data_IF_318828306242
#
_entry.id   IF_318828306242
#
_cell.length_a   1.000
_cell.length_b   1.000
_cell.length_c   1.000
_cell.angle_alpha   90.00
_cell.angle_beta   90.00
_cell.angle_gamma   90.00
#
_symmetry.space_group_name_H-M   'P 1'
#
loop_
_entity.id
_entity.type
_entity.pdbx_description
1 polymer ?
#
# COMPACT_ATOMS: atom_id res chain seq x y z
N UNK A 1 25.12 -17.88 -13.35
CA UNK A 1 24.40 -17.61 -11.94
C UNK A 1 23.21 -17.78 -12.31
N UNK A 2 21.78 -18.04 -11.35
CA UNK A 2 20.95 -17.45 -11.22
C UNK A 2 20.16 -16.20 -10.35
N UNK A 3 19.90 -15.29 -10.93
CA UNK A 3 19.22 -13.93 -10.38
C UNK A 3 18.94 -14.53 -9.29
N UNK A 4 18.64 -13.96 -7.69
CA UNK A 4 17.32 -14.22 -6.74
C UNK A 4 16.80 -13.75 -7.21
N UNK A 5 16.03 -14.37 -6.45
CA UNK A 5 14.25 -14.68 -6.90
C UNK A 5 13.74 -12.83 -5.70
N UNK A 6 12.91 -12.40 -5.70
CA UNK A 6 12.91 -11.48 -5.17
C UNK A 6 10.89 -11.61 -5.38
N UNK A 7 10.55 -10.70 -4.37
CA UNK A 7 8.75 -10.47 -4.14
C UNK A 7 8.35 -9.90 -5.45
N UNK A 8 8.88 -9.16 -6.17
CA UNK A 8 8.66 -8.46 -7.35
C UNK A 8 8.82 -9.24 -8.72
N UNK A 9 9.16 -10.83 -8.76
CA UNK A 9 9.53 -11.14 -9.78
C UNK A 9 8.63 -12.93 -9.31
N UNK A 10 7.64 -12.64 -8.30
CA UNK A 10 6.91 -13.71 -8.53
C UNK A 10 5.36 -12.88 -8.97
N UNK A 11 3.97 -13.80 -9.41
CA UNK A 11 2.71 -13.47 -9.87
C UNK A 11 2.22 -12.90 -8.17
N UNK A 12 1.56 -11.80 -8.37
CA UNK A 12 1.13 -11.25 -6.86
C UNK A 12 -0.46 -11.90 -6.54
N UNK A 13 -1.01 -12.40 -6.98
CA UNK A 13 -2.14 -13.29 -6.60
C UNK A 13 -1.76 -14.29 -5.53
N UNK A 14 -0.59 -15.29 -6.52
CA UNK A 14 -0.09 -16.32 -5.74
C UNK A 14 1.27 -16.08 -4.55
N UNK A 15 1.61 -14.96 -4.86
CA UNK A 15 2.60 -14.83 -2.93
C UNK A 15 2.17 -14.49 -2.28
N UNK A 16 0.72 -13.26 -2.34
CA UNK A 16 -0.20 -13.04 -1.19
C UNK A 16 -1.28 -14.29 -0.63
N UNK A 17 -0.83 -15.42 -1.33
CA UNK A 17 -1.62 -16.82 -0.62
C UNK A 17 -0.16 -17.53 -0.21
N UNK A 18 0.73 -17.49 -0.40
CA UNK A 18 1.90 -18.33 -0.28
C UNK A 18 2.35 -17.58 1.47
N UNK A 19 2.24 -15.90 1.42
CA UNK A 19 2.39 -15.33 2.40
C UNK A 19 1.29 -15.71 3.72
N UNK A 20 -0.36 -15.55 2.99
CA UNK A 20 -1.27 -15.63 4.07
C UNK A 20 -0.82 -17.43 4.98
N UNK A 21 -1.12 -18.40 3.84
CA UNK A 21 0.01 -19.62 4.51
C UNK A 21 0.34 -19.83 5.36
N UNK A 22 1.87 -18.83 4.88
CA UNK A 22 2.72 -19.20 6.05
C UNK A 22 2.16 -18.58 7.71
N UNK A 23 1.33 -17.60 7.25
CA UNK A 23 0.98 -16.53 8.59
C UNK A 23 0.01 -17.63 9.35
N UNK A 24 -0.44 -18.37 8.92
CA UNK A 24 -1.81 -19.33 9.21
C UNK A 24 -0.34 -20.62 10.31
N UNK A 25 0.20 -21.04 9.15
CA UNK A 25 1.34 -22.31 9.84
C UNK A 25 1.93 -21.61 10.93
N UNK A 26 2.57 -20.28 11.16
CA UNK A 26 3.38 -19.47 11.90
C UNK A 26 2.75 -19.96 13.85
N UNK A 27 1.13 -19.68 13.18
CA UNK A 27 0.14 -19.18 14.73
C UNK A 27 0.50 -17.94 15.51
N UNK A 28 1.67 -17.19 14.94
CA UNK A 28 1.67 -16.24 15.58
C UNK A 28 0.86 -14.81 15.50
N UNK A 29 -0.20 -14.97 14.52
CA UNK A 29 -1.42 -14.22 14.29
C UNK A 29 -2.31 -14.16 15.27
N UNK A 30 -2.65 -12.81 15.63
CA UNK A 30 -3.77 -12.32 16.75
C UNK A 30 -4.65 -12.28 15.90
N UNK A 31 -5.34 -12.87 15.14
CA UNK A 31 -7.02 -12.36 14.95
C UNK A 31 -7.80 -11.56 15.87
N UNK A 32 -8.20 -10.84 15.18
CA UNK A 32 -8.97 -9.79 16.16
C UNK A 32 -10.51 -10.65 16.49
N UNK A 33 -10.98 -10.34 17.57
CA UNK A 33 -12.45 -11.24 18.01
C UNK A 33 -13.59 -10.50 17.25
N UNK A 34 -13.91 -9.88 16.41
CA UNK A 34 -14.69 -9.14 15.75
C UNK A 34 -14.68 -9.44 14.13
N UNK A 35 -13.42 -10.15 14.08
CA UNK A 35 -13.02 -10.58 12.35
C UNK A 35 -14.17 -11.29 11.67
N UNK A 36 -15.27 -11.84 12.29
CA UNK A 36 -16.13 -12.92 11.70
C UNK A 36 -17.51 -12.03 11.95
N UNK A 37 -17.55 -10.91 11.85
CA UNK A 37 -19.01 -9.90 12.22
C UNK A 37 -18.46 -9.11 11.16
N UNK A 38 -17.62 -8.34 11.00
CA UNK A 38 -17.01 -6.78 10.14
C UNK A 38 -17.17 -7.11 8.73
N UNK A 39 -17.79 -6.08 8.39
CA UNK A 39 -17.05 -5.86 6.93
C UNK A 39 -16.24 -5.22 6.89
N UNK A 40 -15.28 -5.00 5.54
CA UNK A 40 -14.25 -4.87 4.96
C UNK A 40 -13.91 -2.87 5.14
N UNK A 41 -15.15 -2.56 5.02
CA UNK A 41 -15.29 -0.88 4.96
C UNK A 41 -16.84 -0.28 4.34
N UNK A 42 -16.80 1.02 4.18
CA UNK A 42 -18.35 1.36 4.14
C UNK A 42 -18.15 1.20 2.78
N UNK A 43 -17.78 1.02 1.92
CA UNK A 43 -18.20 0.53 0.47
C UNK A 43 -18.28 -0.91 0.12
N UNK A 44 -18.67 -1.55 1.64
CA UNK A 44 -18.30 -2.89 1.23
C UNK A 44 -19.48 -3.51 1.55
N UNK A 45 -20.82 -3.93 0.77
CA UNK A 45 -22.56 -4.32 1.11
C UNK A 45 -21.94 -5.77 2.15
N UNK A 46 -21.80 -6.30 1.78
CA UNK A 46 -21.45 -7.84 2.65
C UNK A 46 -20.24 -7.93 3.25
N UNK A 47 -20.18 -8.60 3.95
CA UNK A 47 -18.95 -9.64 4.50
C UNK A 47 -18.05 -10.38 3.44
N UNK A 48 -16.91 -10.67 3.85
CA UNK A 48 -15.59 -11.76 2.70
C UNK A 48 -16.39 -12.78 3.19
N UNK A 49 -16.59 -13.45 2.20
CA UNK A 49 -16.66 -14.89 2.25
C UNK A 49 -16.06 -15.62 2.90
N UNK A 50 -14.38 -15.51 2.22
CA UNK A 50 -13.56 -16.62 2.88
C UNK A 50 -13.09 -15.97 4.30
N UNK A 51 -13.31 -16.85 5.10
CA UNK A 51 -13.02 -17.52 6.72
C UNK A 51 -11.64 -16.80 7.19
N UNK A 52 -10.58 -17.19 5.87
CA UNK A 52 -9.06 -16.59 6.03
C UNK A 52 -8.81 -15.15 5.51
N UNK A 53 -10.00 -14.27 5.66
CA UNK A 53 -9.82 -12.49 4.66
C UNK A 53 -8.67 -11.97 5.74
N UNK A 54 -8.18 -12.21 6.57
CA UNK A 54 -7.77 -11.06 7.71
C UNK A 54 -6.32 -11.97 7.45
N UNK A 55 -6.18 -12.93 7.13
CA UNK A 55 -4.68 -13.31 6.57
C UNK A 55 -4.13 -13.08 5.26
N UNK A 56 -4.93 -12.74 4.46
CA UNK A 56 -4.73 -12.38 3.21
C UNK A 56 -4.42 -11.14 2.99
N UNK A 57 -5.59 -10.11 3.85
CA UNK A 57 -5.41 -8.69 3.93
C UNK A 57 -4.07 -8.13 4.45
N UNK A 58 -3.51 -8.72 5.63
CA UNK A 58 -2.56 -8.98 6.36
C UNK A 58 -1.36 -9.56 5.41
N UNK A 59 -1.48 -9.89 4.32
CA UNK A 59 -0.09 -10.70 3.21
C UNK A 59 -0.18 -9.23 2.25
N UNK A 60 -1.51 -8.85 2.40
CA UNK A 60 -1.59 -7.90 0.89
C UNK A 60 -0.77 -6.67 1.83
N UNK A 61 -0.87 -6.39 2.54
CA UNK A 61 0.00 -4.98 3.41
C UNK A 61 1.38 -5.09 3.58
N UNK A 62 1.58 -6.44 3.93
CA UNK A 62 2.91 -6.90 3.65
C UNK A 62 4.06 -6.33 2.44
N UNK A 63 3.01 -7.00 1.66
CA UNK A 63 3.68 -7.06 0.26
C UNK A 63 3.75 -5.79 -0.35
N UNK A 64 2.78 -4.66 -0.07
CA UNK A 64 2.78 -3.25 -0.22
C UNK A 64 3.29 -2.41 0.51
N UNK A 65 4.12 -2.74 1.57
CA UNK A 65 4.98 -2.21 2.52
C UNK A 65 6.29 -2.53 1.32
N UNK A 66 6.87 -3.54 1.08
CA UNK A 66 7.57 -4.16 0.57
C UNK A 66 7.79 -3.72 -0.79
N UNK A 67 6.98 -2.60 -1.47
CA UNK A 67 7.05 -2.03 -3.00
C UNK A 67 7.57 -0.69 -3.32
N UNK A 68 6.14 -0.74 -1.66
CA UNK A 68 6.76 1.32 -1.81
C UNK A 68 6.83 1.57 -0.35
N UNK A 69 8.23 1.31 0.03
CA UNK A 69 9.28 1.55 1.15
C UNK A 69 9.67 3.24 0.98
N UNK A 70 9.53 3.77 2.01
CA UNK A 70 9.22 4.96 1.97
C UNK A 70 9.64 6.00 0.70
N UNK A 71 8.18 5.77 -0.31
CA UNK A 71 8.84 6.88 -1.35
C UNK A 71 7.77 7.75 -1.54
N UNK A 72 7.58 8.47 -0.75
CA UNK A 72 7.09 10.24 -0.81
C UNK A 72 6.77 10.12 -2.37
N UNK A 73 6.07 9.57 -3.62
CA UNK A 73 5.45 11.12 -4.19
C UNK A 73 3.60 10.72 -4.08
N UNK A 74 3.61 12.19 -3.94
CA UNK A 74 2.05 12.59 -3.89
C UNK A 74 1.70 11.61 -5.40
N UNK A 75 0.93 10.86 -5.41
CA UNK A 75 0.09 10.36 -6.28
C UNK A 75 -1.66 11.08 -5.69
N UNK A 76 -1.27 12.53 -5.70
CA UNK A 76 -2.53 13.51 -6.05
C UNK A 76 -2.67 13.30 -7.49
N UNK A 77 -3.36 12.65 -8.02
CA UNK A 77 -4.20 12.79 -8.78
C UNK A 77 -3.43 13.80 -10.86
N UNK A 78 -3.23 12.52 -11.47
CA UNK A 78 -2.76 13.16 -12.73
C UNK A 78 -4.01 11.93 -13.07
N UNK A 79 -5.52 11.99 -13.01
CA UNK A 79 -6.52 11.14 -13.42
C UNK A 79 -7.02 12.46 -14.21
N UNK A 80 -6.54 12.54 -15.49
CA UNK A 80 -7.53 13.48 -16.36
C UNK A 80 -8.88 13.95 -16.25
N UNK A 81 -9.46 14.87 -16.05
CA UNK A 81 -10.44 15.90 -15.91
C UNK A 81 -11.02 15.43 -17.08
N UNK A 82 -12.05 14.25 -17.55
CA UNK A 82 -12.58 14.09 -18.56
C UNK A 82 -14.18 14.31 -17.72
N UNK A 83 -14.07 15.55 -16.92
CA UNK A 83 -15.66 16.57 -16.59
C UNK A 83 -15.76 16.94 -18.14
N UNK A 84 -16.91 16.03 -18.50
CA UNK A 84 -18.12 16.26 -19.94
C UNK A 84 -18.82 18.27 -19.20
N UNK A 85 -18.64 18.88 -20.19
CA UNK A 85 -19.66 20.05 -20.05
C UNK A 85 -18.97 21.37 -19.45
N UNK A 86 -18.90 22.16 -20.76
CA UNK A 86 -18.97 23.77 -21.17
C UNK A 86 -18.64 24.24 -19.51
N UNK A 87 -17.52 25.45 -19.64
CA UNK A 87 -17.71 26.82 -19.61
C UNK A 87 -16.33 27.12 -20.59
N UNK A 88 -16.52 28.14 -21.40
CA UNK A 88 -16.91 29.78 -22.00
C UNK A 88 -16.16 30.67 -21.02
N UNK A 89 -15.31 31.01 -22.08
CA UNK A 89 -14.23 32.07 -22.22
C UNK A 89 -13.13 32.07 -21.35
N UNK A 90 -12.04 32.54 -21.68
CA UNK A 90 -11.02 33.90 -21.22
C UNK A 90 -10.03 33.77 -22.05
N UNK A 91 -9.48 34.45 -23.07
CA UNK A 91 -8.13 34.55 -22.83
C UNK A 91 -7.38 35.08 -22.29
N UNK A 92 -6.39 34.99 -21.64
CA UNK A 92 -4.94 35.99 -21.35
C UNK A 92 -3.74 35.89 -21.73
N UNK A 93 -3.24 36.79 -22.31
CA UNK A 93 -2.24 37.00 -22.86
C UNK A 93 -0.58 36.33 -22.70
N UNK A 94 0.22 35.44 -23.50
CA UNK A 94 1.63 34.95 -22.86
C UNK A 94 2.25 36.59 -22.77
N UNK A 95 2.60 36.22 -21.42
CA UNK A 95 3.75 37.70 -21.03
C UNK A 95 5.40 36.89 -20.60
N UNK A 96 6.03 37.79 -21.29
CA UNK A 96 7.68 37.19 -21.45
C UNK A 96 8.41 37.25 -20.31
N UNK A 97 8.78 36.32 -20.22
CA UNK A 97 9.81 36.40 -18.33
C UNK A 97 11.25 37.31 -18.79
N UNK A 98 11.52 37.81 -17.65
CA UNK A 98 12.49 38.67 -17.69
C UNK A 98 13.71 37.87 -16.86
N UNK A 99 15.16 38.08 -17.49
CA UNK A 99 16.16 37.46 -16.73
C UNK A 99 15.91 37.69 -15.41
N UNK A 100 16.94 37.01 -14.83
CA UNK A 100 17.80 36.51 -13.25
C UNK A 100 18.36 37.86 -13.09
N UNK A 101 18.23 38.60 -12.31
CA UNK A 101 19.72 39.00 -11.81
C UNK A 101 20.71 38.12 -10.59
N UNK A 102 21.85 38.22 -11.44
CA UNK A 102 22.88 37.80 -10.43
C UNK A 102 22.81 37.51 -8.71
N UNK A 103 22.31 37.12 -8.08
CA UNK A 103 22.20 37.17 -6.62
C UNK A 103 23.39 35.86 -6.07
N UNK A 104 23.97 36.77 -5.53
CA UNK A 104 25.31 36.00 -4.77
C UNK A 104 24.94 34.70 -4.13
N UNK A 105 26.10 33.37 -4.50
CA UNK A 105 25.87 32.32 -3.85
C UNK A 105 26.57 32.02 -2.32
N UNK A 106 24.97 31.97 -1.61
CA UNK A 106 24.69 31.72 -0.45
C UNK A 106 25.12 30.16 -0.25
N UNK A 107 25.82 29.09 0.03
CA UNK A 107 25.78 27.90 0.59
C UNK A 107 25.04 27.47 1.61
N UNK A 108 23.92 27.96 1.72
CA UNK A 108 23.03 27.07 2.54
C UNK A 108 22.46 25.80 2.08
N UNK A 109 23.54 25.09 2.35
CA UNK A 109 23.47 23.18 2.56
C UNK A 109 22.52 23.22 4.13
N UNK A 110 21.16 23.36 3.84
CA UNK A 110 20.48 22.48 3.90
C UNK A 110 19.26 22.75 3.50
N UNK A 111 18.41 23.12 2.30
CA UNK A 111 17.12 22.25 1.67
C UNK A 111 16.44 20.96 1.52
N UNK A 112 16.82 20.32 2.58
CA UNK A 112 16.81 19.18 2.81
C UNK A 112 15.30 19.27 2.51
N UNK A 113 14.89 18.51 1.10
CA UNK A 113 13.30 18.08 0.74
C UNK A 113 12.23 17.36 1.61
N UNK A 114 11.92 17.85 3.01
CA UNK A 114 11.57 16.66 4.15
C UNK A 114 10.21 16.67 4.08
N UNK A 115 9.38 16.71 2.78
CA UNK A 115 7.77 16.16 2.80
C UNK A 115 7.90 14.86 2.20
N UNK A 116 8.46 13.93 3.23
CA UNK A 116 8.59 12.45 3.83
C UNK A 116 7.38 12.32 3.86
N UNK A 117 6.21 11.70 3.11
CA UNK A 117 5.16 11.29 2.65
C UNK A 117 5.36 9.85 3.33
N UNK A 118 5.21 8.75 4.49
CA UNK A 118 5.38 7.50 4.81
C UNK A 118 4.22 6.83 4.95
N UNK A 119 4.03 5.65 4.83
CA UNK A 119 3.21 4.99 4.49
C UNK A 119 2.29 4.52 6.28
N UNK A 120 1.21 5.22 5.99
CA UNK A 120 0.75 5.44 7.38
C UNK A 120 -0.60 4.47 7.14
N UNK A 121 -1.72 4.48 7.95
CA UNK A 121 -3.23 4.04 8.21
C UNK A 121 -4.09 4.35 7.35
N UNK A 122 -4.00 6.18 6.82
CA UNK A 122 -4.85 7.05 6.20
C UNK A 122 -4.39 6.51 4.47
N UNK A 123 -3.53 6.43 4.34
CA UNK A 123 -2.76 5.68 2.63
C UNK A 123 -3.14 4.35 2.44
N UNK A 124 -3.19 3.82 3.47
CA UNK A 124 -3.88 2.13 3.30
C UNK A 124 -5.17 2.24 3.32
N UNK A 125 -6.16 3.05 3.91
CA UNK A 125 -7.41 3.36 4.05
C UNK A 125 -7.57 3.95 2.27
N UNK A 126 -6.97 4.10 1.75
CA UNK A 126 -7.45 4.53 0.42
C UNK A 126 -6.62 3.92 -0.37
N UNK A 127 -5.75 3.11 -0.70
CA UNK A 127 -5.45 2.05 -1.44
C UNK A 127 -6.56 1.16 -1.35
N UNK A 128 -7.00 0.31 -0.06
CA UNK A 128 -8.66 -0.45 -0.23
C UNK A 128 -9.82 0.07 0.03
N UNK A 129 -9.84 1.40 -0.20
CA UNK A 129 -10.83 2.01 -0.57
C UNK A 129 -11.51 1.46 -1.82
N UNK A 130 -12.43 2.04 -1.81
CA UNK A 130 -13.45 2.23 -3.08
C UNK A 130 -14.52 2.70 -3.33
N UNK A 131 -15.34 2.82 -5.05
CA UNK A 131 -17.15 3.61 -4.42
C UNK A 131 -17.84 2.75 -3.74
N UNK A 132 -18.42 3.33 -3.37
CA UNK A 132 -19.85 3.04 -2.12
C UNK A 132 -20.80 3.65 -2.84
N UNK A 133 -21.89 2.26 -3.46
CA UNK A 133 -23.28 2.41 -4.15
C UNK A 133 -24.45 3.11 -2.78
N UNK A 134 -24.49 4.30 -3.07
CA UNK A 134 -25.45 5.30 -2.68
C UNK A 134 -26.89 4.54 -2.88
N UNK A 135 -27.40 4.11 -3.21
CA UNK A 135 -28.38 3.08 -3.92
C UNK A 135 -28.77 4.36 -5.26
N UNK A 136 -29.84 5.64 -4.72
CA UNK A 136 -30.51 6.33 -5.85
C UNK A 136 -29.20 7.63 -6.58
N UNK A 137 -28.49 7.96 -5.53
CA UNK A 137 -27.50 9.06 -5.27
C UNK A 137 -25.77 8.71 -6.30
N UNK A 138 -25.52 9.47 -6.85
CA UNK A 138 -24.48 9.33 -7.24
C UNK A 138 -23.33 8.10 -6.81
N UNK A 139 -22.38 7.47 -7.09
CA UNK A 139 -21.45 6.91 -6.62
C UNK A 139 -20.07 7.88 -6.66
N UNK A 140 -19.85 7.83 -4.88
CA UNK A 140 -18.22 8.38 -4.75
C UNK A 140 -17.64 7.71 -4.12
N UNK A 141 -16.03 7.56 -4.37
CA UNK A 141 -15.38 7.05 -3.63
C UNK A 141 -15.71 7.28 -2.36
N UNK A 142 -14.94 6.26 -1.66
CA UNK A 142 -15.21 6.18 0.02
C UNK A 142 -14.02 5.08 0.37
N UNK A 143 -13.16 5.99 1.62
CA UNK A 143 -11.96 5.18 2.23
C UNK A 143 -12.36 3.25 2.89
N UNK A 144 -11.84 2.75 3.08
CA UNK A 144 -12.27 1.88 3.56
C UNK A 144 -11.83 1.67 5.16
N UNK A 145 -12.03 0.30 6.36
CA UNK A 145 -12.33 0.56 7.22
C UNK A 145 -10.74 0.76 8.03
N UNK A 146 -10.84 1.82 9.05
CA UNK A 146 -9.21 1.88 9.51
C UNK A 146 -8.88 1.30 10.46
N UNK A 147 -10.29 0.55 11.01
CA UNK A 147 -9.95 -0.57 12.38
C UNK A 147 -9.25 -1.80 11.85
N UNK A 148 -9.71 -2.22 10.45
CA UNK A 148 -8.85 -3.87 9.74
C UNK A 148 -7.61 -2.86 9.29
N UNK A 149 -7.34 -1.89 8.94
CA UNK A 149 -5.66 -1.46 8.02
C UNK A 149 -5.07 -1.62 9.68
N UNK A 150 -5.67 -0.91 10.86
CA UNK A 150 -4.83 -1.03 11.93
C UNK A 150 -4.37 -2.43 12.41
N UNK A 151 -5.53 -2.87 12.78
CA UNK A 151 -5.20 -4.07 13.25
C UNK A 151 -4.14 -4.81 12.47
N UNK A 152 -4.47 -5.15 11.52
CA UNK A 152 -3.51 -5.86 10.26
C UNK A 152 -1.74 -5.66 10.62
N UNK A 153 -1.68 -4.32 10.52
CA UNK A 153 -0.20 -3.61 10.93
C UNK A 153 0.25 -3.75 12.70
N UNK A 154 -0.80 -4.11 13.51
CA UNK A 154 -0.15 -4.06 14.32
C UNK A 154 0.41 -6.25 14.88
N UNK A 155 -0.88 -6.66 14.35
CA UNK A 155 -0.39 -7.64 14.14
C UNK A 155 1.38 -8.24 13.49
N UNK A 156 1.59 -7.49 12.23
CA UNK A 156 2.87 -7.35 11.41
C UNK A 156 3.55 -6.94 12.46
N UNK A 157 3.66 -5.84 13.50
CA UNK A 157 4.76 -5.73 14.46
C UNK A 157 5.12 -6.59 15.38
N UNK A 158 3.98 -7.45 15.50
CA UNK A 158 4.17 -8.85 17.03
C UNK A 158 4.99 -9.55 16.61
N UNK A 159 4.69 -9.69 14.75
CA UNK A 159 5.61 -10.70 14.20
C UNK A 159 7.20 -10.15 13.58
N UNK A 160 7.28 -8.79 14.23
CA UNK A 160 8.86 -8.39 13.79
C UNK A 160 9.00 -7.99 12.35
N UNK A 161 7.95 -7.93 11.35
CA UNK A 161 7.93 -7.79 10.43
C UNK A 161 7.89 -6.69 9.79
N UNK A 162 7.14 -5.59 10.68
CA UNK A 162 6.87 -3.94 10.88
C UNK A 162 7.77 -3.73 11.63
N UNK A 163 8.40 -2.09 11.78
CA UNK A 163 8.61 -1.49 12.75
C UNK A 163 7.97 0.51 12.68
N UNK A 164 7.84 0.06 14.18
CA UNK A 164 7.65 1.57 13.87
C UNK A 164 8.50 2.76 13.94
N UNK A 165 8.35 3.80 13.08
CA UNK A 165 9.41 4.23 12.25
C UNK A 165 10.28 5.46 14.12
N UNK A 166 11.40 5.80 14.00
CA UNK A 166 12.01 6.19 15.28
C UNK A 166 10.83 8.00 14.95
N UNK A 167 10.72 8.49 13.91
CA UNK A 167 10.41 9.99 13.51
C UNK A 167 9.13 9.93 13.83
N UNK A 168 8.09 8.28 13.84
CA UNK A 168 6.84 8.61 14.85
C UNK A 168 5.71 8.74 13.63
N UNK A 169 6.03 9.20 12.43
CA UNK A 169 5.30 9.47 11.34
C UNK A 169 4.84 8.16 10.16
N UNK A 170 5.25 7.33 10.46
CA UNK A 170 4.88 5.83 9.71
C UNK A 170 5.50 4.30 10.46
N UNK A 171 5.25 3.52 9.09
CA UNK A 171 5.94 2.09 9.46
C UNK A 171 6.16 1.90 8.45
N UNK A 172 7.60 0.91 8.90
CA UNK A 172 8.87 0.53 7.99
C UNK A 172 8.90 -0.83 7.76
N UNK A 173 9.08 -1.54 6.74
CA UNK A 173 9.54 -2.83 6.77
C UNK A 173 10.42 -3.27 7.59
N UNK A 174 10.94 -4.12 8.52
CA UNK A 174 12.28 -4.64 8.86
C UNK A 174 13.40 -5.25 8.35
N UNK A 175 14.11 -5.19 8.28
CA UNK A 175 15.18 -6.60 7.35
C UNK A 175 14.84 -7.65 7.76
N UNK A 176 14.17 -8.29 8.33
CA UNK A 176 13.52 -9.56 8.66
C UNK A 176 12.79 -9.88 8.54
N UNK A 177 11.49 -9.14 8.18
CA UNK A 177 10.56 -8.62 7.38
C UNK A 177 11.05 -9.22 5.90
N UNK A 178 11.80 -8.30 5.46
CA UNK A 178 12.45 -8.52 3.48
C UNK A 178 12.71 -9.51 3.60
N UNK A 179 13.57 -10.11 4.26
CA UNK A 179 13.89 -11.54 4.04
C UNK A 179 13.19 -12.67 4.38
N UNK A 180 12.62 -12.56 4.79
CA UNK A 180 11.75 -13.67 5.20
C UNK A 180 10.17 -13.80 3.85
N UNK A 181 9.84 -12.22 3.46
CA UNK A 181 9.70 -12.28 2.46
C UNK A 181 9.99 -12.99 0.94
N UNK A 182 11.30 -12.12 0.76
CA UNK A 182 12.09 -12.76 -0.40
C UNK A 182 12.05 -14.56 -0.40
N UNK A 183 12.43 -15.27 0.91
CA UNK A 183 12.68 -16.45 1.19
C UNK A 183 11.36 -17.31 0.61
N UNK A 184 10.28 -16.32 1.24
CA UNK A 184 8.66 -16.98 0.71
C UNK A 184 8.71 -16.98 -1.25
N UNK A 185 8.76 -16.02 -1.46
CA UNK A 185 9.26 -15.81 -2.64
C UNK A 185 10.17 -16.81 -3.46
N UNK A 186 11.02 -17.19 -3.21
CA UNK A 186 11.75 -18.16 -3.55
C UNK A 186 11.52 -20.07 -3.86
N UNK A 187 10.85 -19.67 -2.56
CA UNK A 187 10.19 -21.45 -2.06
C UNK A 187 8.99 -21.31 -3.14
N UNK A 188 8.10 -20.45 -3.53
CA UNK A 188 7.40 -20.43 -4.49
C UNK A 188 7.65 -21.07 -5.97
N UNK A 189 8.67 -19.88 -6.33
CA UNK A 189 8.97 -20.67 -6.92
C UNK A 189 9.50 -22.01 -7.80
N UNK A 190 10.02 -22.39 -6.63
CA UNK A 190 10.33 -23.79 -6.97
C UNK A 190 9.31 -24.46 -6.57
N UNK A 191 8.21 -24.38 -5.79
CA UNK A 191 6.73 -25.21 -5.75
C UNK A 191 6.52 -25.08 -7.52
N UNK A 192 6.30 -23.94 -7.93
CA UNK A 192 5.65 -23.85 -8.94
C UNK A 192 6.22 -24.82 -10.47
N UNK A 193 7.77 -25.11 -10.14
CA UNK A 193 8.47 -25.59 -11.29
C UNK A 193 8.33 -27.35 -10.59
N UNK A 194 8.19 -27.41 -9.63
CA UNK A 194 7.82 -29.21 -9.03
C UNK A 194 6.38 -29.52 -9.81
N UNK A 195 5.32 -28.50 -9.94
CA UNK A 195 3.85 -28.70 -10.47
C UNK A 195 4.04 -29.02 -11.78
N UNK A 196 5.17 -28.31 -12.54
CA UNK A 196 4.86 -28.61 -13.52
C UNK A 196 5.35 -30.09 -14.57
N UNK A 197 6.71 -30.34 -13.48
CA UNK A 197 7.68 -31.39 -14.01
C UNK A 197 6.80 -32.88 -13.29
N UNK A 198 5.96 -32.85 -12.84
CA UNK A 198 4.57 -33.98 -12.11
C UNK A 198 3.22 -33.64 -12.80
#
# INVERSE_FOLDING_TARGET
MVKPTSVKDVDQHEIVRQIAGFLKKSGKVRVPDWSDVVKLGQNKELAPIDSDWYYIRTASIARRLYIRSPTGKNFMRYFHHYSCGNHGDHDIMYHVTPEPKDHEDHVDDEHVDHFKYRLGVGALRRVYGGNKRHGVSPNHFVKSSGTVVRKALQTLEAIKWVEKDPDGKGRILTKQGRKDLDRIASQLRQNTKQSFES
#
